data_IF_437515109272
#
_entry.id   IF_437515109272
#
_cell.length_a   1.000
_cell.length_b   1.000
_cell.length_c   1.000
_cell.angle_alpha   90.00
_cell.angle_beta   90.00
_cell.angle_gamma   90.00
#
_symmetry.space_group_name_H-M   'P 1'
#
loop_
_entity.id
_entity.type
_entity.pdbx_description
1 polymer ?
#
# COMPACT_ATOMS: atom_id res chain seq x y z
N UNK A 1 23.17 -43.80 41.92
CA UNK A 1 22.34 -44.06 41.34
C UNK A 1 21.35 -42.91 41.29
N UNK A 2 21.24 -41.88 40.17
CA UNK A 2 20.82 -40.67 39.54
C UNK A 2 19.70 -40.98 38.43
N UNK A 3 18.43 -41.06 38.78
CA UNK A 3 17.71 -40.28 37.86
C UNK A 3 17.52 -39.64 37.29
N UNK A 4 18.08 -39.39 35.86
CA UNK A 4 18.12 -38.12 35.03
C UNK A 4 16.17 -38.05 34.71
N UNK A 5 15.58 -36.60 34.56
CA UNK A 5 14.03 -36.72 34.45
C UNK A 5 13.94 -36.36 33.20
N UNK A 6 12.59 -37.03 32.83
CA UNK A 6 12.26 -36.78 31.73
C UNK A 6 12.12 -36.09 31.04
N UNK A 7 12.79 -35.46 29.81
CA UNK A 7 12.77 -34.57 28.96
C UNK A 7 11.56 -34.73 27.94
N UNK A 8 11.02 -33.54 27.88
CA UNK A 8 9.97 -33.06 27.55
C UNK A 8 9.25 -33.37 25.78
N UNK A 9 9.94 -33.96 25.33
CA UNK A 9 10.27 -34.56 23.80
C UNK A 9 9.59 -35.28 23.69
N UNK A 10 8.47 -35.78 24.08
CA UNK A 10 7.57 -36.83 23.86
C UNK A 10 6.08 -36.21 23.56
N UNK A 11 6.25 -34.66 23.59
CA UNK A 11 4.55 -34.28 23.32
C UNK A 11 4.10 -33.65 22.34
N UNK A 12 5.58 -33.76 21.38
CA UNK A 12 5.53 -33.69 19.88
C UNK A 12 4.82 -34.17 18.69
N UNK A 13 5.39 -35.56 19.45
CA UNK A 13 5.17 -36.80 18.27
C UNK A 13 3.48 -37.50 17.87
N UNK A 14 2.48 -37.01 18.66
CA UNK A 14 1.07 -37.29 18.62
C UNK A 14 0.46 -36.48 17.45
N UNK A 15 -0.56 -37.08 16.96
CA UNK A 15 -1.33 -36.48 15.91
C UNK A 15 -2.35 -35.27 16.32
N UNK A 16 -2.36 -35.15 18.17
CA UNK A 16 -2.81 -34.07 18.58
C UNK A 16 -1.96 -32.96 18.75
N UNK A 17 -0.20 -33.13 18.39
CA UNK A 17 0.29 -31.85 18.20
C UNK A 17 0.32 -30.96 16.95
N UNK A 18 -0.12 -31.93 16.11
CA UNK A 18 -0.55 -31.40 14.55
C UNK A 18 -1.67 -30.45 14.64
N UNK A 19 -2.90 -30.68 15.64
CA UNK A 19 -4.13 -30.45 15.40
C UNK A 19 -3.71 -28.93 16.42
N UNK A 20 -2.77 -29.09 17.39
CA UNK A 20 -2.71 -27.72 17.90
C UNK A 20 -2.15 -26.24 17.58
N UNK A 21 -0.72 -27.22 16.19
CA UNK A 21 -0.19 -26.59 15.48
C UNK A 21 -1.37 -25.43 14.33
N UNK A 22 -2.06 -26.39 13.69
CA UNK A 22 -3.02 -26.40 12.77
C UNK A 22 -3.93 -24.89 13.49
N UNK A 23 -4.44 -25.08 14.32
CA UNK A 23 -5.51 -24.51 15.33
C UNK A 23 -4.18 -22.92 15.49
N UNK A 24 -3.45 -22.93 16.19
CA UNK A 24 -2.34 -21.70 16.43
C UNK A 24 -2.24 -20.95 15.21
N UNK A 25 -1.55 -21.20 14.15
CA UNK A 25 -1.69 -20.70 12.38
C UNK A 25 -3.44 -20.14 12.25
N UNK A 26 -4.56 -20.83 12.35
CA UNK A 26 -5.64 -20.30 11.93
C UNK A 26 -6.11 -18.74 12.55
N UNK A 27 -5.22 -18.86 13.90
CA UNK A 27 -5.56 -17.84 15.06
C UNK A 27 -4.60 -16.99 14.79
N UNK A 28 -3.71 -17.13 14.22
CA UNK A 28 -2.75 -16.00 13.91
C UNK A 28 -2.86 -15.41 12.46
N UNK A 29 -3.28 -15.90 11.39
CA UNK A 29 -3.86 -15.47 10.57
C UNK A 29 -4.93 -14.60 10.44
N UNK A 30 -5.98 -15.16 11.44
CA UNK A 30 -7.21 -14.57 11.95
C UNK A 30 -7.01 -12.94 12.53
N UNK A 31 -6.20 -13.29 13.43
CA UNK A 31 -5.71 -11.95 14.28
C UNK A 31 -5.30 -10.83 13.45
N UNK A 32 -4.61 -11.07 12.74
CA UNK A 32 -3.33 -10.54 11.23
C UNK A 32 -4.79 -9.72 10.55
N UNK A 33 -5.27 -11.07 9.92
CA UNK A 33 -6.84 -10.17 9.37
C UNK A 33 -7.61 -8.99 10.03
N UNK A 34 -7.35 -9.17 10.73
CA UNK A 34 -8.37 -8.37 11.73
C UNK A 34 -7.51 -7.20 11.76
N UNK A 35 -6.39 -7.20 12.26
CA UNK A 35 -5.73 -5.56 12.46
C UNK A 35 -5.52 -4.92 11.26
N UNK A 36 -5.02 -5.94 10.13
CA UNK A 36 -5.40 -5.32 8.91
C UNK A 36 -6.52 -4.38 8.77
N UNK A 37 -7.52 -4.91 8.34
CA UNK A 37 -9.05 -4.57 8.57
C UNK A 37 -9.11 -3.45 9.46
N UNK A 38 -8.72 -3.27 10.60
CA UNK A 38 -8.69 -2.34 11.37
C UNK A 38 -8.41 -0.93 11.17
N UNK A 39 -6.83 -0.83 10.61
CA UNK A 39 -6.11 0.29 10.79
C UNK A 39 -7.12 0.74 8.90
N UNK A 40 -7.27 0.15 8.43
CA UNK A 40 -7.81 0.11 6.97
C UNK A 40 -9.27 1.30 6.99
N UNK A 41 -9.97 0.96 8.45
CA UNK A 41 -11.20 1.14 8.44
C UNK A 41 -11.36 2.57 9.25
N UNK A 42 -10.34 2.76 10.47
CA UNK A 42 -9.17 4.16 10.85
C UNK A 42 -9.25 4.98 10.54
N UNK A 43 -8.00 4.66 9.11
CA UNK A 43 -7.85 5.43 8.66
C UNK A 43 -9.32 5.69 7.21
N UNK A 44 -9.87 4.78 7.02
CA UNK A 44 -10.72 5.20 5.81
C UNK A 44 -12.22 6.56 6.39
N UNK A 45 -12.25 6.67 8.01
CA UNK A 45 -13.26 7.21 8.48
C UNK A 45 -12.37 9.03 8.40
N UNK A 46 -12.00 8.85 7.85
CA UNK A 46 -11.02 10.38 7.90
C UNK A 46 -11.57 11.31 6.51
N UNK A 47 -11.99 10.45 5.67
CA UNK A 47 -12.53 10.77 4.40
C UNK A 47 -14.18 10.62 4.04
N UNK A 48 -14.60 11.67 3.60
CA UNK A 48 -15.85 11.65 3.20
C UNK A 48 -16.75 10.49 2.42
N UNK A 49 -17.50 10.22 2.46
CA UNK A 49 -18.01 9.10 1.42
C UNK A 49 -17.47 8.89 0.01
N UNK A 50 -18.20 10.10 -0.31
CA UNK A 50 -17.03 11.14 -1.86
C UNK A 50 -16.12 10.61 -2.31
N UNK A 51 -14.84 11.22 -1.14
CA UNK A 51 -13.34 11.00 -1.23
C UNK A 51 -13.08 9.38 -1.30
N UNK A 52 -13.79 8.97 -0.08
CA UNK A 52 -13.89 7.02 -0.53
C UNK A 52 -13.98 6.39 -1.71
N UNK A 53 -14.95 6.84 -2.37
CA UNK A 53 -15.40 6.35 -3.70
C UNK A 53 -14.60 6.50 -4.91
N UNK A 54 -14.16 7.70 -4.79
CA UNK A 54 -13.20 8.38 -5.31
C UNK A 54 -12.23 7.64 -6.02
N UNK A 55 -11.07 7.41 -4.36
CA UNK A 55 -9.96 6.61 -4.30
C UNK A 55 -10.25 5.13 -4.96
N UNK A 56 -11.34 4.36 -4.09
CA UNK A 56 -11.54 3.07 -4.27
C UNK A 56 -12.09 3.29 -6.54
N UNK A 57 -12.64 4.37 -7.17
CA UNK A 57 -12.58 3.85 -8.34
C UNK A 57 -11.41 4.32 -9.27
N UNK A 58 -10.12 4.74 -8.50
CA UNK A 58 -9.14 4.85 -9.40
C UNK A 58 -8.19 3.83 -9.99
N UNK A 59 -8.16 3.96 -11.20
CA UNK A 59 -7.14 2.70 -12.04
C UNK A 59 -6.13 3.78 -12.93
N UNK A 60 -5.29 2.72 -13.05
CA UNK A 60 -3.96 3.03 -13.42
C UNK A 60 -4.27 3.36 -15.23
N UNK A 61 -3.77 4.83 -15.27
CA UNK A 61 -4.64 5.09 -16.89
C UNK A 61 -3.43 4.93 -17.74
N UNK A 62 -2.63 4.57 -17.25
CA UNK A 62 -1.31 3.73 -18.34
C UNK A 62 -0.09 2.95 -18.19
N UNK A 63 0.76 2.92 -18.64
CA UNK A 63 1.57 2.07 -18.93
C UNK A 63 1.77 0.37 -18.63
N UNK A 64 2.46 -0.73 -18.30
CA UNK A 64 2.58 -1.77 -17.81
C UNK A 64 1.07 -2.58 -17.55
N UNK A 65 0.67 -1.65 -16.55
CA UNK A 65 -0.78 -1.95 -15.53
C UNK A 65 -1.42 -1.52 -15.49
N UNK A 66 -1.37 -0.61 -17.14
CA UNK A 66 -3.27 0.26 -17.36
C UNK A 66 -4.12 -0.70 -17.31
N UNK A 67 -5.40 0.04 -16.36
CA UNK A 67 -6.80 -0.67 -16.07
C UNK A 67 -6.44 -1.14 -15.11
N UNK A 68 -5.56 -1.77 -14.59
CA UNK A 68 -5.36 -2.13 -12.76
C UNK A 68 -5.80 -0.97 -11.44
N UNK A 69 -5.98 -1.36 -10.89
CA UNK A 69 -6.89 -0.58 -9.77
C UNK A 69 -5.24 0.13 -8.54
N UNK A 70 -5.54 1.78 -8.65
CA UNK A 70 -4.43 2.03 -8.18
C UNK A 70 -4.11 2.23 -6.65
N UNK A 71 -4.95 0.96 -6.20
CA UNK A 71 -5.26 0.46 -4.79
C UNK A 71 -6.18 1.25 -4.17
N UNK A 72 -6.32 0.88 -3.02
CA UNK A 72 -7.05 1.59 -1.62
C UNK A 72 -6.78 3.08 -1.34
N UNK A 73 -7.16 3.74 -0.82
CA UNK A 73 -6.99 5.08 -0.18
C UNK A 73 -5.95 4.68 1.02
N UNK A 74 -6.11 3.52 1.78
CA UNK A 74 -5.13 3.39 2.29
C UNK A 74 -3.64 3.24 2.35
N UNK A 75 -3.32 2.78 0.49
CA UNK A 75 -2.29 2.60 -0.11
C UNK A 75 -1.72 4.25 -0.68
N UNK A 76 -2.50 5.07 -0.49
CA UNK A 76 -1.82 6.24 -1.65
C UNK A 76 -1.36 7.28 -0.17
N UNK A 77 -0.69 7.96 -0.61
CA UNK A 77 0.55 8.63 0.19
C UNK A 77 0.26 10.53 0.00
N UNK A 78 -0.25 11.18 0.68
CA UNK A 78 0.36 12.53 0.32
C UNK A 78 1.65 12.88 -0.45
N UNK A 79 1.53 14.03 -1.35
CA UNK A 79 2.98 14.13 -2.23
C UNK A 79 2.95 15.32 -2.32
N UNK A 80 4.51 16.29 -1.82
CA UNK A 80 4.37 17.47 -2.48
C UNK A 80 4.89 17.06 -4.10
N UNK A 81 4.18 18.44 -4.81
CA UNK A 81 4.26 18.47 -5.90
C UNK A 81 4.58 19.71 -6.37
N UNK A 82 5.55 19.75 -7.75
CA UNK A 82 5.89 20.87 -8.27
C UNK A 82 6.12 20.18 -9.85
N UNK A 83 5.72 21.74 -10.84
CA UNK A 83 5.08 21.36 -12.49
C UNK A 83 6.40 21.98 -12.62
N UNK A 84 7.65 21.32 -13.56
CA UNK A 84 8.84 21.55 -13.91
C UNK A 84 8.59 21.71 -15.65
N UNK A 85 8.93 22.86 -16.31
CA UNK A 85 8.82 23.27 -17.56
C UNK A 85 10.20 22.90 -18.68
N UNK A 86 9.98 22.29 -19.86
CA UNK A 86 11.16 23.01 -20.77
C UNK A 86 10.66 23.50 -21.81
N UNK A 87 11.64 23.43 -22.62
CA UNK A 87 11.52 24.29 -23.90
C UNK A 87 9.83 23.81 -24.83
N UNK A 88 9.61 22.48 -24.40
CA UNK A 88 8.19 21.52 -25.08
C UNK A 88 7.24 21.13 -24.14
N UNK A 89 7.94 20.97 -22.71
CA UNK A 89 6.76 20.05 -21.89
C UNK A 89 6.90 20.49 -20.85
N UNK A 90 5.68 20.49 -20.00
CA UNK A 90 5.84 20.47 -18.72
C UNK A 90 5.45 19.14 -17.68
N UNK A 91 6.25 18.63 -17.21
CA UNK A 91 6.17 17.55 -15.99
C UNK A 91 5.50 17.82 -14.87
N UNK A 92 4.94 16.56 -14.42
CA UNK A 92 4.79 16.50 -12.55
C UNK A 92 5.82 16.11 -12.26
N UNK A 93 6.72 16.83 -11.07
CA UNK A 93 7.50 16.22 -10.25
C UNK A 93 6.90 16.12 -8.96
N UNK A 94 7.25 14.67 -7.78
CA UNK A 94 6.66 14.25 -7.03
C UNK A 94 7.60 13.93 -5.76
N UNK A 95 7.67 13.97 -4.30
CA UNK A 95 8.42 13.74 -3.82
C UNK A 95 7.57 13.40 -2.47
N UNK A 96 7.69 12.29 -1.35
CA UNK A 96 7.03 12.03 -0.35
C UNK A 96 7.77 11.22 0.32
N UNK A 97 7.45 10.38 1.63
CA UNK A 97 8.00 10.01 2.44
C UNK A 97 8.90 8.99 2.44
N UNK A 98 8.47 7.89 1.86
CA UNK A 98 9.99 6.84 1.28
C UNK A 98 10.56 7.04 -0.05
N UNK A 99 10.29 8.68 -1.05
CA UNK A 99 11.25 9.08 -1.46
C UNK A 99 10.95 10.73 -1.57
N UNK A 100 12.36 11.04 -0.72
CA UNK A 100 12.35 12.10 -0.06
C UNK A 100 13.07 13.29 -1.39
N UNK A 101 13.78 12.30 -2.22
CA UNK A 101 14.06 12.99 -3.62
C UNK A 101 13.46 13.34 -4.69
N UNK A 102 13.03 14.44 -5.23
CA UNK A 102 12.25 15.00 -6.69
C UNK A 102 12.46 13.39 -7.60
N UNK A 103 11.32 13.29 -7.63
CA UNK A 103 11.25 12.51 -8.96
C UNK A 103 9.72 12.78 -10.45
N UNK A 104 10.27 13.08 -11.10
CA UNK A 104 9.59 12.72 -12.63
C UNK A 104 7.95 12.11 -12.42
N UNK A 105 6.94 12.11 -12.25
CA UNK A 105 5.88 11.10 -12.65
C UNK A 105 5.55 11.34 -13.97
N UNK A 106 5.60 9.70 -14.24
CA UNK A 106 5.05 9.74 -15.92
C UNK A 106 3.67 9.79 -16.04
N UNK A 107 4.03 10.70 -17.20
CA UNK A 107 2.51 11.34 -17.99
C UNK A 107 1.51 10.49 -18.13
N UNK A 108 1.53 8.97 -18.60
CA UNK A 108 0.47 7.60 -18.48
C UNK A 108 0.36 7.75 -17.14
N UNK A 109 0.88 7.92 -15.99
CA UNK A 109 0.13 7.54 -14.31
C UNK A 109 -0.10 8.25 -14.41
N UNK A 110 -0.35 9.90 -14.30
CA UNK A 110 -1.35 10.65 -14.24
C UNK A 110 -2.46 10.62 -14.27
N UNK A 111 -3.56 10.61 -13.14
CA UNK A 111 -4.97 10.77 -13.59
C UNK A 111 -5.37 11.83 -13.91
N UNK A 112 -6.53 11.76 -15.02
CA UNK A 112 -6.90 12.94 -15.00
C UNK A 112 -8.16 13.80 -15.04
N UNK A 113 -8.94 12.40 -13.59
CA UNK A 113 -9.74 12.97 -12.94
C UNK A 113 -9.82 13.98 -12.28
N UNK A 114 -10.58 14.93 -11.44
CA UNK A 114 -10.69 15.36 -10.73
C UNK A 114 -10.10 15.24 -9.38
N UNK A 115 -8.99 15.74 -8.97
CA UNK A 115 -9.08 15.42 -7.76
C UNK A 115 -9.90 15.93 -6.42
N UNK A 116 -10.82 14.87 -5.80
CA UNK A 116 -12.01 14.74 -4.78
C UNK A 116 -11.09 15.65 -3.40
N UNK A 117 -10.18 14.98 -3.20
CA UNK A 117 -9.33 15.39 -1.81
C UNK A 117 -8.64 16.69 -2.01
N UNK A 118 -8.01 17.06 -2.66
CA UNK A 118 -7.54 18.38 -3.13
C UNK A 118 -5.95 18.28 -3.59
N UNK A 119 -5.58 17.35 -2.44
CA UNK A 119 -4.41 17.31 -2.26
C UNK A 119 -3.60 16.41 -3.24
N UNK A 120 -2.12 16.46 -3.57
CA UNK A 120 -1.14 15.76 -4.50
C UNK A 120 -1.31 14.44 -3.65
N UNK A 121 -1.48 13.32 -4.76
CA UNK A 121 -1.66 11.90 -4.05
C UNK A 121 -0.58 10.60 -5.15
N UNK A 122 0.35 10.35 -4.34
CA UNK A 122 0.80 9.57 -5.11
C UNK A 122 1.01 8.00 -4.38
N UNK A 123 0.28 6.83 -5.15
CA UNK A 123 0.60 5.52 -4.98
C UNK A 123 1.72 4.87 -5.95
N UNK A 124 2.24 4.36 -5.01
CA UNK A 124 3.75 3.25 -5.28
C UNK A 124 4.56 2.42 -4.50
N UNK A 125 4.51 1.98 -5.08
CA UNK A 125 5.37 0.21 -4.67
C UNK A 125 7.02 0.21 -4.54
N UNK A 126 6.97 -0.62 -3.94
CA UNK A 126 9.14 -1.16 -3.88
C UNK A 126 8.82 -2.46 -4.65
N UNK A 127 10.13 -2.18 -5.09
CA UNK A 127 10.67 -3.78 -5.54
C UNK A 127 10.99 -4.43 -4.86
N UNK A 128 10.17 -5.53 -4.60
CA UNK A 128 10.89 -6.81 -3.21
C UNK A 128 12.55 -7.26 -4.14
N UNK A 129 13.24 -6.96 -5.29
CA UNK A 129 14.14 -7.46 -5.82
C UNK A 129 15.42 -6.18 -5.16
N UNK A 130 15.01 -5.04 -5.83
CA UNK A 130 16.07 -4.32 -5.24
C UNK A 130 15.71 -2.88 -4.44
N UNK A 131 14.84 -2.97 -4.09
CA UNK A 131 13.73 -1.91 -3.40
C UNK A 131 13.86 -0.50 -3.71
N UNK A 132 13.87 -1.04 -5.58
CA UNK A 132 13.24 0.36 -6.25
C UNK A 132 11.82 0.87 -5.77
N UNK A 133 11.88 2.00 -5.93
CA UNK A 133 10.10 3.00 -5.81
C UNK A 133 9.98 3.26 -7.08
N UNK A 134 8.60 2.64 -7.18
CA UNK A 134 7.89 3.81 -8.56
C UNK A 134 6.48 3.75 -8.09
N UNK A 135 6.49 4.59 -8.98
CA UNK A 135 4.77 5.29 -9.08
C UNK A 135 3.83 4.34 -9.61
N UNK A 136 2.51 3.89 -9.42
CA UNK A 136 1.33 3.26 -10.09
C UNK A 136 0.76 4.08 -10.76
N UNK A 137 0.41 5.16 -9.93
CA UNK A 137 -0.71 6.29 -10.28
C UNK A 137 -0.60 7.77 -9.28
N UNK A 138 -0.79 8.53 -9.86
CA UNK A 138 -0.73 9.73 -9.53
C UNK A 138 -1.77 10.46 -9.72
N UNK A 139 -2.41 11.69 -8.31
CA UNK A 139 -3.49 12.15 -8.75
C UNK A 139 -2.69 13.25 -8.28
N UNK A 140 -3.04 14.77 -9.32
CA UNK A 140 -2.59 16.33 -9.22
C UNK A 140 -3.75 16.82 -7.88
N UNK A 141 -2.96 17.77 -7.66
CA UNK A 141 -3.40 18.75 -6.51
C UNK A 141 -4.40 19.59 -7.20
N UNK A 142 -5.61 19.97 -6.09
CA UNK A 142 -6.00 20.87 -6.36
C UNK A 142 -5.69 22.44 -6.37
N UNK A 143 -5.34 22.83 -7.65
CA UNK A 143 -4.24 24.31 -7.74
C UNK A 143 -3.09 24.33 -8.02
N UNK A 144 -3.37 23.62 -9.05
CA UNK A 144 -1.76 23.61 -10.02
C UNK A 144 -2.66 23.76 -11.19
#
# INVERSE_FOLDING_TARGET
MGRLPMTCERLLEGPGALIIIAIAMVIAIGLTAKAHARWKEEYAQMYTPDERRWFNNQVVPGGPMKGGSCCSIADGEYAEEDIRCDQNECHYWTRFSEHPDWMMVPDELVIRTPNKHGKPTVWWEKNAGNGQVFIRCYAVGAGT
#
